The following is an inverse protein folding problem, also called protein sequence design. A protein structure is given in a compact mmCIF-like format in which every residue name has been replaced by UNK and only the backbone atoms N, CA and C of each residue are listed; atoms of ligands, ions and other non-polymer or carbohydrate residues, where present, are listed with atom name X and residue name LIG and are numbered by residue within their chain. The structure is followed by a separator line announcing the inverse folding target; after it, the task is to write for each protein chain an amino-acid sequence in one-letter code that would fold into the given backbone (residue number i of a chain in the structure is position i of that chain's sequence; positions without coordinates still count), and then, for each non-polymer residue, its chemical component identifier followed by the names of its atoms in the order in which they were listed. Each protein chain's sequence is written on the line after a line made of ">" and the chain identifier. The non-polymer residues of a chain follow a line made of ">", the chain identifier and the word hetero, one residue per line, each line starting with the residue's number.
data_IF_863602018966
#
_entry.id   IF_863602018966
#
_cell.length_a   1.000
_cell.length_b   1.000
_cell.length_c   1.000
_cell.angle_alpha   90.00
_cell.angle_beta   90.00
_cell.angle_gamma   90.00
#
_symmetry.space_group_name_H-M   'P 1'
#
loop_
_entity.id
_entity.type
_entity.pdbx_description
1 polymer ?
#
# COMPACT_ATOMS: atom_id res chain seq x y z
N UNK A 1 -22.85 -9.32 0.46
CA UNK A 1 -22.36 -7.93 1.75
C UNK A 1 -22.77 -9.05 3.17
N UNK A 2 -22.73 -10.34 3.12
CA UNK A 2 -22.99 -11.12 4.49
C UNK A 2 -22.03 -11.81 5.17
N UNK A 3 -20.49 -11.19 5.11
CA UNK A 3 -19.45 -11.22 5.70
C UNK A 3 -19.37 -10.54 7.12
N UNK A 4 -19.39 -8.98 6.41
CA UNK A 4 -19.48 -7.86 7.35
C UNK A 4 -19.97 -7.99 8.67
N UNK A 5 -20.90 -8.65 9.04
CA UNK A 5 -21.99 -8.57 9.92
C UNK A 5 -21.48 -10.52 10.79
N UNK A 6 -20.69 -11.06 10.05
CA UNK A 6 -20.11 -12.02 11.11
C UNK A 6 -18.74 -11.96 11.44
N UNK A 7 -17.83 -10.56 10.69
CA UNK A 7 -16.75 -10.03 11.30
C UNK A 7 -17.23 -9.40 12.39
N UNK A 8 -18.37 -8.72 11.95
CA UNK A 8 -19.10 -7.48 13.40
C UNK A 8 -19.33 -8.51 14.48
N UNK A 9 -19.60 -9.56 14.35
CA UNK A 9 -20.03 -10.37 15.44
C UNK A 9 -19.13 -10.98 16.43
N UNK A 10 -18.00 -11.58 15.17
CA UNK A 10 -16.66 -11.76 15.96
C UNK A 10 -16.38 -10.98 16.97
N UNK A 11 -16.35 -9.45 16.50
CA UNK A 11 -15.63 -8.57 17.28
C UNK A 11 -16.35 -7.40 18.47
N UNK A 12 -17.85 -8.00 18.30
CA UNK A 12 -18.67 -7.75 19.37
C UNK A 12 -18.42 -8.48 20.58
N UNK A 13 -18.23 -9.70 20.59
CA UNK A 13 -17.47 -10.48 21.71
C UNK A 13 -16.48 -9.72 22.33
N UNK A 14 -15.05 -9.23 21.38
CA UNK A 14 -14.09 -8.18 22.51
C UNK A 14 -14.94 -7.27 23.42
N UNK A 15 -16.17 -6.92 23.07
CA UNK A 15 -16.70 -5.50 23.14
C UNK A 15 -17.26 -5.64 24.76
N UNK A 16 -17.53 -6.72 25.12
CA UNK A 16 -17.83 -6.97 26.77
C UNK A 16 -16.95 -7.33 27.71
N UNK A 17 -16.79 -7.24 28.39
CA UNK A 17 -15.41 -6.88 28.57
C UNK A 17 -15.15 -8.18 30.85
N UNK A 18 -16.08 -8.80 30.86
CA UNK A 18 -16.24 -10.26 31.95
C UNK A 18 -15.09 -10.88 31.43
N UNK A 19 -13.83 -10.99 31.93
CA UNK A 19 -13.22 -12.15 31.89
C UNK A 19 -13.43 -13.37 32.57
N UNK A 20 -13.72 -14.70 31.70
CA UNK A 20 -14.02 -15.68 32.84
C UNK A 20 -12.72 -16.25 33.46
N UNK A 21 -11.58 -15.48 33.75
CA UNK A 21 -10.44 -15.54 34.40
C UNK A 21 -10.14 -13.89 35.00
N UNK A 22 -10.18 -13.95 36.02
CA UNK A 22 -9.71 -12.37 36.52
C UNK A 22 -7.76 -12.18 36.11
N UNK A 23 -7.81 -11.19 35.96
CA UNK A 23 -6.34 -10.65 35.44
C UNK A 23 -5.35 -10.19 36.44
N UNK A 24 -6.21 -10.34 37.93
CA UNK A 24 -5.06 -10.46 39.48
C UNK A 24 -4.53 -12.28 39.41
N UNK A 25 -4.69 -12.99 38.76
CA UNK A 25 -4.19 -14.20 38.72
C UNK A 25 -2.56 -14.42 38.56
N UNK A 26 -1.65 -14.05 39.20
CA UNK A 26 -0.33 -14.12 38.33
C UNK A 26 -0.13 -15.30 37.23
N UNK A 27 0.62 -15.20 36.31
CA UNK A 27 0.90 -16.66 35.40
C UNK A 27 -0.46 -17.21 34.90
N UNK A 28 -1.72 -16.91 35.18
CA UNK A 28 -3.05 -17.09 34.58
C UNK A 28 -3.98 -15.77 33.59
N UNK A 29 -4.00 -14.71 34.05
CA UNK A 29 -4.55 -13.54 33.38
C UNK A 29 -4.59 -13.57 31.85
N UNK A 30 -3.67 -14.00 31.06
CA UNK A 30 -3.69 -13.68 29.78
C UNK A 30 -4.13 -15.22 28.96
N UNK A 31 -4.62 -16.05 29.76
CA UNK A 31 -4.66 -17.43 29.40
C UNK A 31 -6.07 -17.40 28.48
N UNK A 32 -7.09 -16.71 28.95
CA UNK A 32 -8.16 -16.12 28.40
C UNK A 32 -8.23 -15.72 27.14
N UNK A 33 -7.75 -14.14 27.13
CA UNK A 33 -6.78 -13.89 25.74
C UNK A 33 -5.97 -14.37 24.68
N UNK A 34 -5.59 -15.22 25.02
CA UNK A 34 -4.88 -16.11 24.14
C UNK A 34 -5.59 -17.55 23.51
N UNK A 35 -6.74 -17.69 24.32
CA UNK A 35 -7.70 -19.09 23.90
C UNK A 35 -8.54 -18.47 22.99
N UNK A 36 -9.00 -16.72 23.43
CA UNK A 36 -10.24 -16.03 23.10
C UNK A 36 -9.64 -15.33 21.38
N UNK A 37 -8.46 -15.13 21.27
CA UNK A 37 -7.63 -14.85 20.42
C UNK A 37 -7.85 -16.22 19.29
N UNK A 38 -7.22 -17.24 19.86
CA UNK A 38 -7.00 -18.30 18.82
C UNK A 38 -8.34 -19.16 18.43
N UNK A 39 -9.34 -18.57 18.93
CA UNK A 39 -10.64 -19.36 18.56
C UNK A 39 -11.01 -18.19 17.58
N UNK A 40 -10.53 -16.80 17.74
CA UNK A 40 -11.12 -15.63 16.73
C UNK A 40 -10.65 -15.95 14.91
N UNK A 41 -8.96 -16.47 15.04
CA UNK A 41 -8.48 -16.88 13.89
C UNK A 41 -8.74 -18.34 13.52
N UNK A 42 -9.46 -18.78 14.34
CA UNK A 42 -9.57 -19.75 13.64
C UNK A 42 -11.50 -19.67 12.93
N UNK A 43 -11.87 -18.97 13.17
CA UNK A 43 -13.14 -18.37 12.97
C UNK A 43 -13.08 -17.64 11.36
N UNK A 44 -12.08 -16.25 12.00
CA UNK A 44 -11.69 -15.67 10.50
C UNK A 44 -11.01 -16.21 9.78
N UNK A 45 -10.48 -17.42 9.69
CA UNK A 45 -9.25 -17.98 9.21
C UNK A 45 -9.42 -17.67 7.80
N UNK A 46 -10.14 -17.40 7.12
CA UNK A 46 -10.20 -17.60 5.57
C UNK A 46 -10.49 -15.96 4.51
N UNK A 47 -10.95 -15.27 5.65
CA UNK A 47 -10.86 -14.00 5.62
C UNK A 47 -9.90 -13.20 5.73
N UNK A 48 -9.04 -13.89 6.78
CA UNK A 48 -7.27 -13.28 6.89
C UNK A 48 -6.65 -13.86 6.04
N UNK A 49 -6.64 -14.93 5.14
CA UNK A 49 -5.93 -15.44 4.36
C UNK A 49 -6.02 -14.96 3.33
N UNK A 50 -7.61 -14.44 2.93
CA UNK A 50 -7.94 -13.67 1.76
C UNK A 50 -6.93 -12.03 1.88
N UNK A 51 -7.30 -11.16 2.85
CA UNK A 51 -6.80 -10.24 3.19
C UNK A 51 -4.91 -10.36 3.27
N UNK A 52 -4.46 -11.55 3.56
CA UNK A 52 -2.77 -11.55 3.15
C UNK A 52 -2.85 -11.73 1.87
N UNK A 53 -3.73 -12.70 1.29
CA UNK A 53 -3.04 -12.52 -0.30
C UNK A 53 -3.58 -11.18 -0.98
N UNK A 54 -4.52 -10.51 -0.91
CA UNK A 54 -4.75 -8.86 -0.99
C UNK A 54 -3.46 -8.32 -0.54
N UNK A 55 -3.02 -8.03 0.46
CA UNK A 55 -1.73 -7.29 0.70
C UNK A 55 -0.55 -7.68 -0.08
N UNK A 56 -0.41 -8.86 -0.69
CA UNK A 56 0.80 -9.90 -1.25
C UNK A 56 0.79 -9.02 -2.62
N UNK A 57 -0.56 -9.28 -3.18
CA UNK A 57 -1.22 -8.16 -4.53
C UNK A 57 -0.65 -6.96 -4.20
N UNK A 58 -1.18 -6.30 -3.73
CA UNK A 58 -0.95 -4.77 -3.09
C UNK A 58 0.55 -4.75 -3.58
N UNK A 59 0.91 -5.16 -2.91
CA UNK A 59 2.81 -4.94 -2.80
C UNK A 59 3.68 -5.50 -3.73
N UNK A 60 2.95 -6.42 -5.12
CA UNK A 60 3.73 -6.71 -6.04
C UNK A 60 3.15 -5.40 -7.31
N UNK A 61 1.59 -5.20 -7.22
CA UNK A 61 1.86 -3.75 -7.57
C UNK A 61 1.94 -2.68 -7.74
N UNK A 62 2.38 -2.42 -6.57
CA UNK A 62 3.46 -0.97 -5.89
C UNK A 62 4.74 -1.36 -6.80
N UNK A 63 5.46 -2.59 -6.38
CA UNK A 63 6.89 -3.30 -7.41
C UNK A 63 6.72 -2.47 -9.19
N UNK A 64 5.67 -3.38 -9.29
CA UNK A 64 5.44 -3.32 -10.96
C UNK A 64 4.85 -1.93 -11.50
N UNK A 65 3.93 -1.21 -10.53
CA UNK A 65 3.81 0.02 -10.98
C UNK A 65 5.14 1.36 -10.72
N UNK A 66 5.65 0.59 -9.49
CA UNK A 66 7.02 1.62 -9.19
C UNK A 66 7.81 1.51 -9.67
N UNK A 67 8.12 0.74 -10.52
CA UNK A 67 9.35 0.17 -11.76
C UNK A 67 8.78 0.57 -12.94
N UNK A 68 7.14 0.68 -13.11
CA UNK A 68 6.13 1.57 -14.55
C UNK A 68 6.42 2.67 -14.88
N UNK A 69 6.03 3.42 -13.46
CA UNK A 69 6.12 4.78 -13.46
C UNK A 69 7.05 5.18 -13.10
N UNK A 70 8.21 5.15 -12.80
CA UNK A 70 9.77 5.70 -12.82
C UNK A 70 10.13 5.46 -14.39
N UNK A 71 10.41 4.36 -14.80
CA UNK A 71 10.36 4.05 -16.67
C UNK A 71 9.56 5.31 -17.28
N UNK A 72 7.97 5.78 -17.29
CA UNK A 72 7.44 6.06 -18.02
C UNK A 72 7.58 7.86 -17.43
N UNK A 73 8.14 7.80 -16.43
CA UNK A 73 8.60 9.58 -15.97
C UNK A 73 10.07 10.14 -16.38
N UNK A 74 10.89 8.70 -16.50
CA UNK A 74 12.21 9.51 -17.06
C UNK A 74 12.38 9.52 -18.32
N UNK A 75 10.97 8.55 -19.14
CA UNK A 75 11.15 8.36 -20.21
C UNK A 75 10.15 9.91 -20.79
N UNK A 76 9.46 10.27 -20.10
CA UNK A 76 8.73 11.47 -20.37
C UNK A 76 9.88 12.87 -20.29
N UNK A 77 10.54 12.45 -19.06
CA UNK A 77 11.53 13.55 -19.03
C UNK A 77 12.92 14.00 -19.95
N UNK A 78 13.08 12.87 -20.59
CA UNK A 78 14.05 12.42 -21.51
C UNK A 78 13.37 13.42 -22.94
N UNK A 79 12.22 12.79 -23.34
CA UNK A 79 11.56 13.54 -24.53
C UNK A 79 11.41 15.16 -24.43
N UNK A 80 11.10 15.69 -23.12
CA UNK A 80 10.86 16.95 -23.50
C UNK A 80 12.55 17.58 -22.99
N UNK A 81 13.39 16.24 -22.52
CA UNK A 81 15.01 17.39 -22.56
C UNK A 81 15.33 17.94 -24.14
N UNK A 82 14.76 16.24 -24.71
CA UNK A 82 15.69 16.49 -26.06
C UNK A 82 14.49 17.53 -27.04
N UNK A 83 13.12 17.74 -26.88
CA UNK A 83 12.77 18.96 -27.48
C UNK A 83 12.92 20.41 -26.81
N UNK A 84 13.28 20.65 -25.82
CA UNK A 84 13.90 21.78 -25.17
C UNK A 84 15.27 21.91 -25.98
N UNK A 85 16.12 21.09 -25.91
CA UNK A 85 17.72 21.39 -26.13
C UNK A 85 17.09 21.40 -27.84
N UNK A 86 16.48 20.71 -28.67
CA UNK A 86 15.90 21.02 -30.39
C UNK A 86 16.02 22.36 -30.19
N UNK A 87 14.66 22.87 -29.60
CA UNK A 87 14.22 24.33 -29.76
C UNK A 87 15.57 25.36 -29.29
N UNK A 88 16.86 24.89 -28.53
CA UNK A 88 17.58 26.17 -28.21
C UNK A 88 18.30 26.13 -29.26
N UNK A 89 18.90 24.61 -30.02
CA UNK A 89 19.63 24.72 -31.13
C UNK A 89 19.58 25.61 -32.27
N UNK A 90 18.01 25.32 -32.19
CA UNK A 90 16.95 26.08 -33.82
C UNK A 90 17.04 27.67 -33.75
N UNK A 91 17.17 28.41 -31.96
CA UNK A 91 17.04 29.15 -31.67
C UNK A 91 18.84 29.88 -31.70
N UNK A 92 19.70 29.43 -31.68
CA UNK A 92 21.12 29.51 -31.61
C UNK A 92 21.53 29.87 -33.12
N UNK A 93 21.33 28.60 -34.27
CA UNK A 93 21.34 28.65 -35.54
C UNK A 93 20.70 30.19 -36.24
N UNK A 94 19.70 30.56 -35.57
CA UNK A 94 19.08 31.65 -36.25
C UNK A 94 19.48 32.79 -35.49
N UNK A 95 20.43 32.83 -34.76
CA UNK A 95 21.11 34.13 -33.79
C UNK A 95 22.31 34.10 -34.22
N UNK A 96 22.65 33.03 -34.97
CA UNK A 96 23.71 33.18 -35.91
C UNK A 96 23.49 33.13 -37.42
N UNK A 97 22.56 33.63 -37.70
CA UNK A 97 22.02 34.22 -38.90
C UNK A 97 21.55 35.51 -38.73
N UNK A 98 22.10 36.21 -37.68
CA UNK A 98 22.19 37.82 -37.39
C UNK A 98 22.38 38.52 -38.31
N UNK A 99 21.73 39.12 -38.90
CA UNK A 99 22.41 40.55 -39.81
C UNK A 99 23.41 41.27 -38.64
N UNK A 100 23.48 41.23 -37.44
CA UNK A 100 23.89 42.29 -36.84
C UNK A 100 24.70 41.31 -35.44
N UNK A 101 25.05 39.95 -35.70
CA UNK A 101 26.82 39.10 -35.22
C UNK A 101 27.55 40.24 -35.90
N UNK A 102 28.10 41.41 -35.69
CA UNK A 102 29.89 41.36 -36.33
C UNK A 102 30.84 39.97 -36.46
#
# INVERSE_FOLDING_TARGET
>A
HQEAPRVLNALSYFAEPEDLIPDSIPGLGFLDDAIMIELVVRELKHEIEAYRDFCGYRDRLLEEQGKSAKASRESWLDERRKELQGRMRRRRKRSLTSPFSA
#
